data_IF_712550847080
#
_entry.id   IF_712550847080
#
_cell.length_a   1.000
_cell.length_b   1.000
_cell.length_c   1.000
_cell.angle_alpha   90.00
_cell.angle_beta   90.00
_cell.angle_gamma   90.00
#
_symmetry.space_group_name_H-M   'P 1'
#
loop_
_entity.id
_entity.type
_entity.pdbx_description
1 polymer ?
#
# COMPACT_ATOMS: atom_id res chain seq x y z
N UNK A 1 -35.25 3.13 -20.18
CA UNK A 1 -34.76 3.41 -21.32
C UNK A 1 -33.24 3.53 -21.30
N UNK A 2 -33.11 2.88 -22.69
CA UNK A 2 -31.69 2.70 -23.19
C UNK A 2 -30.70 3.97 -23.85
N UNK A 3 -29.50 3.53 -23.52
CA UNK A 3 -28.39 4.00 -24.78
C UNK A 3 -27.03 3.87 -24.65
N UNK A 4 -27.20 2.65 -25.11
CA UNK A 4 -25.39 2.24 -25.19
C UNK A 4 -24.73 3.03 -27.04
N UNK A 5 -23.61 3.42 -26.65
CA UNK A 5 -23.01 3.83 -27.82
C UNK A 5 -21.57 3.31 -28.23
N UNK A 6 -20.86 2.18 -28.89
CA UNK A 6 -19.99 1.88 -28.96
C UNK A 6 -19.50 2.86 -30.39
N UNK A 7 -17.95 2.84 -29.91
CA UNK A 7 -17.24 3.22 -31.20
C UNK A 7 -16.07 2.35 -31.34
N UNK A 8 -16.28 1.71 -32.79
CA UNK A 8 -15.30 1.02 -33.20
C UNK A 8 -14.34 1.88 -34.30
N UNK A 9 -13.19 1.12 -33.87
CA UNK A 9 -11.61 1.93 -34.70
C UNK A 9 -11.42 1.31 -35.59
N UNK A 10 -11.39 1.60 -36.73
CA UNK A 10 -11.28 0.63 -37.98
C UNK A 10 -9.68 0.19 -37.95
N UNK A 11 -9.44 -0.89 -38.53
CA UNK A 11 -7.71 -1.38 -39.46
C UNK A 11 -8.02 -0.83 -40.68
N UNK A 12 -6.39 -0.59 -41.14
CA UNK A 12 -6.22 -0.22 -42.24
C UNK A 12 -6.04 -1.68 -43.05
N UNK A 13 -5.48 -1.49 -44.38
CA UNK A 13 -5.65 -2.39 -45.51
C UNK A 13 -4.03 -2.80 -45.77
N UNK A 14 -4.32 -3.95 -46.05
CA UNK A 14 -3.02 -4.75 -46.56
C UNK A 14 -3.07 -4.56 -48.38
N UNK A 15 -1.26 -4.36 -48.90
CA UNK A 15 -1.10 -3.82 -49.91
C UNK A 15 -0.64 -5.06 -50.73
N UNK A 16 -0.89 -5.95 -51.51
CA UNK A 16 -0.52 -7.04 -52.42
C UNK A 16 0.30 -6.02 -53.67
N UNK A 17 1.23 -7.13 -53.87
CA UNK A 17 2.00 -6.71 -55.11
C UNK A 17 3.49 -7.51 -55.62
N UNK A 18 2.65 -8.43 -56.59
CA UNK A 18 3.17 -8.95 -56.95
C UNK A 18 4.28 -8.39 -58.47
N UNK A 19 4.99 -9.11 -58.78
CA UNK A 19 5.77 -9.20 -60.51
C UNK A 19 7.37 -9.79 -59.76
N UNK A 20 7.66 -11.03 -60.74
CA UNK A 20 7.42 -11.67 -61.91
C UNK A 20 8.95 -12.15 -62.19
N UNK A 21 8.80 -13.70 -62.44
CA UNK A 21 10.18 -13.98 -63.25
C UNK A 21 11.25 -13.45 -63.89
N UNK A 22 12.15 -14.29 -63.59
CA UNK A 22 13.41 -14.33 -64.51
C UNK A 22 14.50 -15.25 -64.58
N UNK A 23 14.66 -15.58 -65.31
CA UNK A 23 15.45 -17.33 -65.71
C UNK A 23 16.55 -16.90 -66.26
N UNK A 24 17.76 -17.44 -65.62
CA UNK A 24 18.65 -17.96 -66.64
C UNK A 24 20.26 -18.67 -65.93
N UNK A 25 19.78 -19.63 -66.37
CA UNK A 25 21.48 -20.15 -66.37
C UNK A 25 22.78 -20.78 -65.22
N UNK A 26 23.16 -22.20 -64.96
CA UNK A 26 23.90 -22.92 -64.65
C UNK A 26 25.13 -22.76 -65.43
N UNK A 27 26.62 -22.58 -64.94
CA UNK A 27 27.26 -24.14 -65.03
C UNK A 27 27.76 -24.44 -63.74
N UNK A 28 28.24 -25.57 -63.78
CA UNK A 28 28.96 -26.84 -63.33
C UNK A 28 30.39 -26.60 -61.92
N UNK A 29 29.79 -27.78 -61.45
CA UNK A 29 31.15 -28.38 -60.85
C UNK A 29 32.13 -28.09 -59.57
N UNK A 30 32.34 -27.75 -58.32
CA UNK A 30 33.71 -28.85 -58.11
C UNK A 30 33.21 -29.05 -56.64
N UNK A 31 33.24 -30.54 -56.19
CA UNK A 31 33.54 -30.91 -54.87
C UNK A 31 34.75 -30.42 -53.76
N UNK A 32 34.14 -30.11 -53.06
CA UNK A 32 35.24 -30.14 -51.91
C UNK A 32 34.47 -30.58 -50.73
N UNK A 33 35.07 -31.80 -50.13
CA UNK A 33 34.64 -32.41 -48.88
C UNK A 33 35.13 -31.37 -48.13
N UNK A 34 34.03 -30.92 -47.17
CA UNK A 34 34.27 -29.92 -45.93
C UNK A 34 33.10 -30.52 -44.82
N UNK A 35 33.42 -31.17 -43.58
CA UNK A 35 33.44 -31.58 -42.79
C UNK A 35 32.86 -30.33 -42.13
N UNK A 36 31.20 -30.83 -42.48
CA UNK A 36 30.37 -29.65 -41.41
C UNK A 36 30.47 -30.40 -39.77
N UNK A 37 30.96 -29.18 -38.73
CA UNK A 37 31.17 -29.31 -37.45
C UNK A 37 29.40 -29.05 -37.30
N UNK A 38 28.38 -29.86 -37.23
CA UNK A 38 27.40 -29.36 -36.40
C UNK A 38 27.48 -28.97 -35.16
N UNK A 39 27.70 -27.67 -35.00
CA UNK A 39 27.26 -26.88 -33.47
C UNK A 39 26.17 -27.14 -33.08
N UNK A 40 25.70 -27.64 -32.74
CA UNK A 40 24.56 -27.57 -31.97
C UNK A 40 24.46 -26.48 -30.84
N UNK A 41 23.66 -25.17 -31.27
CA UNK A 41 23.26 -24.24 -30.53
C UNK A 41 22.54 -24.46 -29.97
N UNK A 42 22.45 -24.97 -28.67
CA UNK A 42 21.97 -24.84 -27.46
C UNK A 42 21.46 -23.86 -27.01
N UNK A 43 19.99 -23.49 -27.77
CA UNK A 43 19.21 -22.27 -27.47
C UNK A 43 18.75 -22.46 -25.96
N UNK A 44 19.12 -21.57 -25.58
CA UNK A 44 18.33 -21.51 -23.46
C UNK A 44 16.90 -21.81 -23.92
N UNK A 45 16.35 -23.16 -23.13
CA UNK A 45 15.31 -23.37 -23.19
C UNK A 45 14.51 -21.37 -23.00
N UNK A 46 12.98 -21.69 -22.76
CA UNK A 46 12.62 -20.40 -22.57
C UNK A 46 12.26 -20.99 -20.92
N UNK A 47 12.76 -20.00 -20.27
CA UNK A 47 12.63 -19.69 -18.70
C UNK A 47 10.83 -20.00 -18.58
N UNK A 48 10.68 -21.72 -18.07
CA UNK A 48 9.33 -21.43 -18.49
C UNK A 48 8.85 -20.44 -17.17
N UNK A 49 7.70 -19.75 -17.76
CA UNK A 49 6.87 -18.58 -16.89
C UNK A 49 6.74 -19.27 -15.27
N UNK A 50 7.03 -19.13 -14.51
CA UNK A 50 6.85 -19.64 -13.33
C UNK A 50 5.36 -19.21 -13.21
N UNK A 51 4.23 -20.00 -12.89
CA UNK A 51 2.99 -19.61 -12.25
C UNK A 51 3.27 -19.20 -10.89
N UNK A 52 1.97 -18.16 -10.73
CA UNK A 52 1.69 -17.91 -9.16
C UNK A 52 1.41 -19.05 -8.38
N UNK A 53 2.28 -18.95 -7.21
CA UNK A 53 2.43 -20.02 -6.25
C UNK A 53 1.83 -19.68 -4.73
N UNK A 54 0.89 -19.99 -4.44
CA UNK A 54 0.29 -19.99 -2.64
C UNK A 54 1.24 -20.91 -1.84
N UNK A 55 2.22 -20.28 -1.68
CA UNK A 55 3.66 -20.49 -0.19
C UNK A 55 2.90 -21.05 1.22
N UNK A 56 1.50 -20.20 1.62
CA UNK A 56 1.06 -20.40 2.87
C UNK A 56 -0.28 -20.09 2.78
N UNK A 57 -1.30 -20.79 3.61
CA UNK A 57 -2.97 -20.71 3.42
C UNK A 57 -3.18 -20.89 5.33
N UNK A 58 -4.28 -20.05 5.71
CA UNK A 58 -4.68 -20.36 6.96
C UNK A 58 -5.79 -19.83 7.27
N UNK A 59 -6.93 -20.24 7.80
CA UNK A 59 -8.41 -19.46 8.63
C UNK A 59 -7.63 -19.35 9.74
N UNK A 60 -7.91 -18.03 9.57
CA UNK A 60 -7.63 -17.67 11.22
C UNK A 60 -8.82 -17.65 11.68
N UNK A 61 -9.31 -16.62 13.03
CA UNK A 61 -10.25 -16.32 13.79
C UNK A 61 -11.27 -15.31 12.93
N UNK A 62 -10.54 -14.76 12.25
CA UNK A 62 -11.22 -13.51 11.67
C UNK A 62 -11.06 -13.66 10.02
N UNK A 63 -10.40 -14.22 9.33
CA UNK A 63 -10.34 -14.43 7.70
C UNK A 63 -9.72 -15.85 7.14
N UNK A 64 -9.48 -16.09 6.01
CA UNK A 64 -8.76 -16.87 5.30
C UNK A 64 -7.59 -16.05 4.56
N UNK A 65 -6.23 -16.21 5.12
CA UNK A 65 -5.10 -15.56 4.95
C UNK A 65 -4.40 -15.89 3.72
N UNK A 66 -4.04 -15.60 2.46
CA UNK A 66 -3.12 -16.50 1.86
C UNK A 66 -2.49 -15.80 1.63
N UNK A 67 -1.22 -15.93 1.21
CA UNK A 67 0.27 -15.32 0.91
C UNK A 67 0.83 -16.39 -0.14
N UNK A 68 1.20 -15.77 -1.19
CA UNK A 68 1.23 -16.68 -2.52
C UNK A 68 2.74 -15.34 -3.22
N UNK A 69 3.71 -16.08 -4.00
CA UNK A 69 4.69 -15.71 -5.26
C UNK A 69 3.89 -15.56 -6.05
N UNK A 70 4.07 -14.68 -6.84
CA UNK A 70 3.66 -14.19 -8.06
C UNK A 70 4.83 -14.36 -8.85
N UNK A 71 4.69 -15.27 -10.50
CA UNK A 71 5.50 -15.16 -11.39
C UNK A 71 6.41 -14.03 -11.59
N UNK A 72 6.11 -12.72 -11.31
CA UNK A 72 7.09 -11.46 -11.48
C UNK A 72 7.70 -11.19 -10.29
N UNK A 73 8.18 -11.63 -9.34
CA UNK A 73 9.04 -11.79 -8.13
C UNK A 73 8.10 -11.22 -6.84
N UNK A 74 7.33 -11.00 -6.96
CA UNK A 74 6.33 -10.65 -5.92
C UNK A 74 5.92 -11.43 -5.00
N UNK A 75 6.30 -11.31 -3.40
CA UNK A 75 5.10 -12.03 -2.87
C UNK A 75 3.95 -11.18 -1.97
N UNK A 76 3.11 -11.70 -2.21
CA UNK A 76 1.98 -10.79 -1.63
C UNK A 76 0.67 -11.60 -0.60
N UNK A 77 -0.11 -10.80 0.20
CA UNK A 77 -0.78 -10.87 1.43
C UNK A 77 -2.44 -10.94 0.64
N UNK A 78 -3.54 -11.67 0.94
CA UNK A 78 -4.24 -11.25 0.01
C UNK A 78 -5.42 -12.16 1.58
N UNK A 79 -6.49 -11.14 1.66
CA UNK A 79 -7.55 -11.77 2.65
C UNK A 79 -8.67 -12.18 1.81
N UNK A 80 -9.54 -13.68 2.36
CA UNK A 80 -10.99 -14.02 1.67
C UNK A 80 -11.18 -14.09 0.00
N UNK A 81 -9.73 -14.34 -0.82
CA UNK A 81 -9.07 -14.13 -1.92
C UNK A 81 -9.98 -15.68 -2.42
N UNK A 82 -10.05 -15.14 -4.04
CA UNK A 82 -10.44 -16.28 -5.02
C UNK A 82 -9.44 -17.07 -5.60
N UNK A 83 -8.22 -15.78 -6.00
CA UNK A 83 -7.26 -16.02 -6.71
C UNK A 83 -7.04 -15.87 -8.57
N UNK A 84 -8.82 -14.89 -8.66
CA UNK A 84 -8.85 -15.00 -10.13
C UNK A 84 -8.08 -13.35 -10.72
N UNK A 85 -7.04 -13.07 -9.53
CA UNK A 85 -6.52 -11.62 -10.27
C UNK A 85 -7.55 -10.51 -9.99
N UNK A 86 -8.37 -10.31 -9.21
CA UNK A 86 -9.48 -9.14 -8.80
C UNK A 86 -9.19 -9.11 -7.60
N UNK A 87 -8.83 -10.07 -6.11
CA UNK A 87 -8.44 -9.63 -5.40
C UNK A 87 -7.56 -8.70 -4.82
N UNK A 88 -8.19 -8.46 -3.67
CA UNK A 88 -7.33 -6.52 -3.17
C UNK A 88 -6.16 -7.38 -2.43
N UNK A 89 -5.08 -6.93 -2.78
CA UNK A 89 -3.66 -6.96 -2.35
C UNK A 89 -3.40 -6.18 -1.26
N UNK A 90 -3.07 -6.81 -0.03
CA UNK A 90 -3.01 -6.60 1.03
C UNK A 90 -1.71 -6.15 1.47
N UNK A 91 -0.75 -6.82 1.52
CA UNK A 91 0.34 -6.49 1.58
C UNK A 91 1.14 -7.09 -0.10
N UNK A 92 2.38 -6.37 -0.50
CA UNK A 92 3.19 -6.99 -1.53
C UNK A 92 4.59 -6.51 -0.76
N UNK A 93 5.98 -7.34 -1.07
CA UNK A 93 6.83 -7.32 -0.52
C UNK A 93 7.52 -7.68 -2.16
N UNK A 94 8.44 -6.97 -2.59
CA UNK A 94 9.50 -7.33 -3.65
C UNK A 94 10.24 -8.11 -3.24
N UNK A 95 10.25 -9.72 -3.79
CA UNK A 95 11.51 -10.38 -3.01
C UNK A 95 12.84 -10.40 -3.37
N UNK A 96 13.61 -9.31 -4.32
CA UNK A 96 15.04 -9.06 -5.04
C UNK A 96 14.98 -7.36 -3.75
N UNK A 97 13.88 -7.00 -3.49
CA UNK A 97 14.52 -5.64 -2.44
C UNK A 97 13.33 -5.71 -1.47
N UNK A 98 13.46 -6.58 -0.41
CA UNK A 98 12.29 -6.43 0.67
C UNK A 98 11.80 -5.06 1.45
N UNK A 99 12.86 -4.21 1.24
CA UNK A 99 12.25 -3.09 1.87
C UNK A 99 11.93 -1.73 1.15
N UNK A 100 11.60 -2.31 -0.62
CA UNK A 100 10.84 -1.37 -1.19
C UNK A 100 9.04 -1.60 -0.64
N UNK A 101 9.07 -0.87 -0.90
CA UNK A 101 7.27 0.01 -0.79
C UNK A 101 6.66 -0.42 -1.84
N UNK A 102 6.27 -1.28 -2.35
CA UNK A 102 5.43 -1.25 -3.75
C UNK A 102 4.15 -0.48 -4.14
N UNK A 103 3.52 -0.82 -2.96
CA UNK A 103 2.01 -0.63 -2.86
C UNK A 103 1.93 0.84 -2.60
N UNK A 104 1.44 1.85 -3.71
CA UNK A 104 1.13 2.67 -3.89
C UNK A 104 1.19 3.49 -2.67
N UNK A 105 -0.51 3.33 -1.78
CA UNK A 105 -0.86 3.79 -0.25
C UNK A 105 0.75 3.76 0.86
N UNK A 106 1.55 2.65 0.32
CA UNK A 106 2.66 2.74 1.50
C UNK A 106 3.11 3.65 1.58
N UNK A 107 4.09 3.96 -0.41
CA UNK A 107 4.82 5.09 -0.30
C UNK A 107 4.01 6.33 0.16
N UNK A 108 2.89 6.76 0.37
CA UNK A 108 1.80 7.80 0.57
C UNK A 108 1.84 8.22 2.22
N UNK A 109 1.90 7.00 2.64
CA UNK A 109 1.95 6.88 3.94
C UNK A 109 2.81 7.36 4.84
N UNK A 110 4.20 7.27 3.86
CA UNK A 110 5.44 7.47 4.78
C UNK A 110 5.69 8.86 4.81
N UNK A 111 4.52 10.13 4.02
CA UNK A 111 5.09 11.02 4.03
C UNK A 111 4.56 12.04 5.04
N UNK A 112 3.50 11.26 6.06
CA UNK A 112 3.34 11.49 7.29
C UNK A 112 4.48 11.80 8.61
N UNK A 113 5.65 10.92 8.26
CA UNK A 113 6.83 11.27 8.98
C UNK A 113 7.17 12.03 9.01
N UNK A 114 7.38 12.69 8.00
CA UNK A 114 7.96 14.31 7.98
C UNK A 114 7.41 15.09 8.52
N UNK A 115 6.20 15.22 8.94
CA UNK A 115 5.69 16.26 9.85
C UNK A 115 5.84 16.12 11.32
N UNK A 116 6.30 15.73 12.08
CA UNK A 116 6.89 15.43 13.43
C UNK A 116 8.34 15.94 13.11
N UNK A 117 8.87 17.06 13.93
CA UNK A 117 10.45 17.09 13.96
C UNK A 117 11.19 15.83 13.88
N UNK A 118 10.88 15.10 14.99
CA UNK A 118 11.35 13.70 15.48
C UNK A 118 10.26 12.73 15.78
N UNK A 119 10.44 11.64 14.69
CA UNK A 119 9.14 10.77 15.09
C UNK A 119 10.09 9.65 15.63
N UNK A 120 10.30 9.82 17.09
CA UNK A 120 10.97 8.68 17.88
C UNK A 120 9.51 7.65 18.92
N UNK A 121 8.93 7.76 18.37
CA UNK A 121 7.79 7.00 19.39
C UNK A 121 6.77 6.93 17.74
N UNK A 122 6.60 5.76 17.49
CA UNK A 122 5.31 5.59 16.16
C UNK A 122 4.69 4.46 16.88
N UNK A 123 3.37 4.54 16.84
CA UNK A 123 2.30 3.69 17.14
C UNK A 123 1.95 3.17 15.21
N UNK A 124 1.76 2.03 15.54
CA UNK A 124 1.08 1.22 13.97
C UNK A 124 -0.21 0.42 14.38
N UNK A 125 -1.74 0.87 13.49
CA UNK A 125 -2.40 0.09 14.17
C UNK A 125 -2.82 -0.62 12.67
N UNK A 126 -2.91 -1.95 13.05
CA UNK A 126 -2.41 -3.02 11.42
C UNK A 126 -0.84 -3.36 10.97
N UNK A 127 -0.62 -4.79 11.12
CA UNK A 127 0.27 -5.28 10.43
C UNK A 127 0.44 -5.59 9.26
N UNK A 128 -0.47 -6.52 8.96
CA UNK A 128 -0.37 -6.82 7.15
C UNK A 128 1.50 -7.49 7.58
N UNK A 129 1.90 -7.45 6.13
CA UNK A 129 3.09 -8.00 5.77
C UNK A 129 4.05 -6.97 6.66
N UNK A 130 3.73 -6.46 7.09
CA UNK A 130 4.90 -5.59 7.99
C UNK A 130 5.91 -5.06 6.88
N UNK A 131 5.45 -4.32 5.64
CA UNK A 131 5.84 -3.55 4.98
C UNK A 131 6.26 -2.03 5.83
N UNK A 132 5.11 -1.67 6.09
CA UNK A 132 5.79 -0.04 6.57
C UNK A 132 6.53 0.12 7.94
N UNK A 133 6.28 -1.74 8.37
CA UNK A 133 6.89 -1.62 10.00
C UNK A 133 8.58 -1.61 9.32
N UNK A 134 8.79 -2.77 8.55
CA UNK A 134 10.07 -3.11 8.14
C UNK A 134 11.04 -1.56 7.73
N UNK A 135 9.86 -0.77 6.71
CA UNK A 135 10.71 0.50 6.00
C UNK A 135 11.02 1.16 7.01
N UNK A 136 10.08 1.31 8.00
CA UNK A 136 10.23 2.91 9.27
C UNK A 136 10.98 2.29 10.15
N UNK A 137 11.51 1.06 10.61
CA UNK A 137 12.52 0.00 11.20
C UNK A 137 13.68 0.51 10.49
N UNK A 138 14.04 0.58 9.24
CA UNK A 138 14.76 0.98 8.86
C UNK A 138 15.71 2.10 8.29
N UNK A 139 14.50 3.03 8.13
CA UNK A 139 14.54 4.59 8.00
C UNK A 139 14.61 5.39 9.36
N UNK A 140 14.20 4.74 10.56
CA UNK A 140 14.29 5.60 12.22
C UNK A 140 15.04 4.50 13.00
N UNK A 141 16.19 3.91 12.83
CA UNK A 141 17.02 2.91 13.77
C UNK A 141 16.55 3.15 15.08
N UNK A 142 16.75 4.90 15.42
CA UNK A 142 16.67 4.88 16.60
C UNK A 142 15.19 5.20 17.45
N UNK A 143 13.85 4.73 16.47
CA UNK A 143 12.78 5.31 16.74
C UNK A 143 12.18 3.87 17.62
N UNK A 144 11.05 3.98 18.74
CA UNK A 144 10.50 2.87 18.75
C UNK A 144 8.68 2.76 18.25
N UNK A 145 8.88 1.56 17.36
CA UNK A 145 8.03 1.30 16.37
C UNK A 145 7.05 0.17 17.31
N UNK A 146 5.77 0.38 17.66
CA UNK A 146 4.91 -0.31 18.13
C UNK A 146 3.31 -0.72 17.45
N UNK A 147 2.79 -2.11 16.91
CA UNK A 147 2.52 -2.20 15.96
C UNK A 147 1.30 -2.80 16.86
N UNK A 148 0.10 -2.26 16.95
CA UNK A 148 -1.39 -3.32 17.40
C UNK A 148 -1.97 -3.96 16.29
N UNK A 149 -2.36 -5.51 16.27
CA UNK A 149 -2.20 -6.39 15.14
C UNK A 149 -3.55 -7.27 15.92
N UNK A 150 -4.68 -7.57 15.74
CA UNK A 150 -5.45 -7.79 15.76
C UNK A 150 -5.43 -9.67 15.85
N UNK A 151 -4.97 -10.49 14.99
CA UNK A 151 -4.62 -11.56 14.37
C UNK A 151 -3.25 -11.99 15.06
N UNK A 152 -3.20 -13.13 15.68
CA UNK A 152 -1.50 -13.59 16.07
C UNK A 152 -1.08 -14.20 14.69
N UNK A 153 -2.45 -15.00 13.66
CA UNK A 153 -1.84 -15.76 12.61
C UNK A 153 -0.93 -14.47 12.11
N UNK A 154 -1.14 -13.24 11.60
CA UNK A 154 -0.09 -12.24 11.14
C UNK A 154 0.88 -11.65 11.73
N UNK A 155 1.33 -12.23 13.20
CA UNK A 155 2.63 -11.82 13.17
C UNK A 155 3.72 -12.96 13.23
N UNK A 156 2.86 -14.31 13.04
CA UNK A 156 3.65 -15.74 12.81
C UNK A 156 3.65 -15.11 10.87
N UNK A 157 2.79 -14.97 10.01
CA UNK A 157 3.00 -15.12 8.83
C UNK A 157 3.97 -13.49 8.75
N UNK A 158 3.93 -12.47 8.98
CA UNK A 158 4.75 -11.48 8.81
C UNK A 158 6.05 -11.83 9.32
N UNK A 159 6.39 -12.33 10.65
CA UNK A 159 7.86 -13.38 10.92
C UNK A 159 8.03 -13.93 9.77
N UNK A 160 7.58 -15.25 9.48
CA UNK A 160 7.71 -16.38 8.31
C UNK A 160 8.29 -15.94 7.32
N UNK A 161 6.79 -14.90 6.21
CA UNK A 161 6.94 -15.21 5.23
C UNK A 161 7.29 -13.55 4.43
N UNK A 162 7.22 -12.61 5.39
CA UNK A 162 7.65 -11.51 5.29
C UNK A 162 8.80 -10.70 6.07
N UNK A 163 9.78 -11.23 6.12
CA UNK A 163 11.05 -11.36 6.47
C UNK A 163 10.95 -10.18 8.10
N UNK A 164 10.11 -9.90 8.42
CA UNK A 164 9.69 -9.20 9.81
C UNK A 164 10.26 -10.01 10.94
N UNK A 165 10.83 -8.74 11.86
CA UNK A 165 12.01 -9.27 13.08
C UNK A 165 11.18 -8.37 14.32
N UNK A 166 11.03 -8.77 14.93
CA UNK A 166 10.67 -7.77 16.33
C UNK A 166 12.16 -7.78 17.16
N UNK A 167 12.23 -6.48 17.53
CA UNK A 167 13.75 -6.37 18.34
C UNK A 167 13.11 -5.56 19.91
N UNK A 168 14.14 -4.83 20.32
CA UNK A 168 13.59 -3.87 21.55
C UNK A 168 12.88 -2.61 21.43
N UNK A 169 13.11 -2.08 19.77
CA UNK A 169 12.32 -1.29 19.41
C UNK A 169 11.30 -1.11 18.61
N UNK A 170 10.90 -2.44 18.03
CA UNK A 170 9.92 -3.33 17.09
C UNK A 170 9.10 -4.25 17.67
N UNK A 171 8.21 -3.88 18.34
CA UNK A 171 7.44 -4.56 19.09
C UNK A 171 5.67 -4.77 18.40
N UNK A 172 5.07 -5.90 17.96
CA UNK A 172 3.91 -6.28 18.14
C UNK A 172 3.48 -6.63 19.72
N UNK A 173 2.19 -6.05 19.60
CA UNK A 173 1.13 -6.33 20.62
C UNK A 173 0.11 -7.05 19.99
N UNK A 174 -0.51 -8.27 20.27
CA UNK A 174 -1.58 -8.86 19.54
C UNK A 174 -2.64 -8.70 20.25
N UNK A 175 -3.48 -8.06 19.89
CA UNK A 175 -4.91 -7.77 20.23
C UNK A 175 -5.55 -6.78 19.26
N UNK A 176 -6.78 -6.05 19.82
CA UNK A 176 -7.70 -4.86 19.50
C UNK A 176 -6.42 -3.74 19.51
N UNK A 177 -6.84 -3.17 18.55
CA UNK A 177 -6.16 -1.97 18.03
C UNK A 177 -6.65 -0.70 18.86
N UNK A 178 -8.07 -0.17 19.14
CA UNK A 178 -8.53 0.31 19.96
C UNK A 178 -8.80 0.17 21.43
N UNK A 179 -8.98 -0.88 21.84
CA UNK A 179 -8.37 -1.59 23.23
C UNK A 179 -6.86 -0.96 23.47
N UNK A 180 -5.81 -1.16 22.45
CA UNK A 180 -4.36 -1.13 23.34
C UNK A 180 -4.77 0.55 23.03
N UNK A 181 -5.07 1.21 22.02
CA UNK A 181 -5.04 3.12 22.62
C UNK A 181 -5.54 3.26 23.38
N UNK A 182 -6.61 2.65 23.86
CA UNK A 182 -7.62 3.50 24.76
C UNK A 182 -6.66 3.35 26.60
N UNK A 183 -6.09 2.05 26.52
CA UNK A 183 -5.29 1.70 27.44
C UNK A 183 -3.91 1.78 27.83
N UNK A 184 -3.57 2.10 26.55
CA UNK A 184 -1.89 2.66 26.73
C UNK A 184 -1.97 4.09 27.45
N UNK A 185 -0.59 4.34 28.14
CA UNK A 185 -0.63 5.54 28.71
C UNK A 185 0.34 6.48 28.00
N UNK A 186 1.45 5.81 26.97
CA UNK A 186 2.34 6.30 25.97
C UNK A 186 1.57 7.47 24.97
N UNK A 187 2.47 8.17 25.13
CA UNK A 187 2.18 9.51 23.95
C UNK A 187 2.93 9.16 22.83
N UNK A 188 2.75 9.38 21.46
CA UNK A 188 3.21 8.70 20.33
C UNK A 188 3.63 10.29 18.99
N UNK A 189 4.67 10.40 18.70
CA UNK A 189 4.95 11.29 17.78
C UNK A 189 4.34 11.01 16.23
N UNK A 190 4.02 10.10 15.81
CA UNK A 190 3.11 9.86 14.90
C UNK A 190 2.03 8.29 15.08
N UNK A 191 0.82 8.09 15.07
CA UNK A 191 -0.07 7.05 14.66
C UNK A 191 -0.14 6.84 13.41
N UNK A 192 -0.10 5.78 13.07
CA UNK A 192 -0.39 5.29 11.58
C UNK A 192 -1.48 4.31 11.50
N UNK A 193 -2.61 4.87 11.15
CA UNK A 193 -3.83 3.57 10.82
C UNK A 193 -4.35 3.26 9.52
N UNK A 194 -3.80 1.63 9.72
CA UNK A 194 -3.86 1.00 8.21
C UNK A 194 -4.13 -0.52 8.72
N UNK A 195 -5.35 -0.53 9.79
CA UNK A 195 -6.20 -1.89 9.98
C UNK A 195 -7.63 -1.86 8.94
N UNK A 196 -7.75 -2.93 7.82
CA UNK A 196 -8.12 -3.20 7.23
C UNK A 196 -8.99 -5.04 7.27
N UNK A 197 -10.16 -4.86 7.69
CA UNK A 197 -10.92 -6.71 6.72
C UNK A 197 -10.32 -6.60 5.17
N UNK A 198 -10.61 -7.79 4.74
CA UNK A 198 -10.47 -8.06 3.27
C UNK A 198 -11.89 -6.80 2.63
N UNK A 199 -12.54 -6.45 2.72
CA UNK A 199 -13.54 -5.19 2.06
C UNK A 199 -13.99 -3.81 2.84
N UNK A 200 -13.03 -3.58 4.42
CA UNK A 200 -13.39 -2.76 5.19
C UNK A 200 -12.65 -1.72 5.95
N UNK A 201 -12.89 -0.98 6.33
CA UNK A 201 -12.33 -0.59 7.82
C UNK A 201 -13.13 -0.90 9.30
N UNK A 202 -12.61 -1.82 9.74
CA UNK A 202 -13.78 -2.32 11.02
C UNK A 202 -14.22 -0.98 11.77
N UNK A 203 -15.24 -0.85 11.79
CA UNK A 203 -16.41 0.05 11.83
C UNK A 203 -15.71 0.76 13.56
N UNK A 204 -15.47 0.15 14.58
CA UNK A 204 -14.89 0.80 16.00
C UNK A 204 -13.60 1.63 15.92
N UNK A 205 -13.01 1.44 14.51
CA UNK A 205 -11.87 2.08 14.41
C UNK A 205 -12.36 3.53 13.46
N UNK A 206 -13.34 3.62 13.58
CA UNK A 206 -13.68 4.94 12.83
C UNK A 206 -14.71 5.82 13.53
N UNK A 207 -15.00 5.64 14.49
CA UNK A 207 -16.03 6.16 15.61
C UNK A 207 -14.99 7.50 15.88
N UNK A 208 -16.03 8.59 16.41
CA UNK A 208 -15.70 9.76 17.28
C UNK A 208 -15.15 9.33 18.78
N UNK A 209 -15.82 8.48 19.23
CA UNK A 209 -15.12 8.22 20.41
C UNK A 209 -13.60 7.13 20.18
N UNK A 210 -13.21 6.88 19.37
CA UNK A 210 -12.36 6.07 18.95
C UNK A 210 -11.22 6.74 18.76
N UNK A 211 -11.69 8.75 17.78
CA UNK A 211 -10.20 9.10 17.42
C UNK A 211 -10.58 10.21 18.24
N UNK A 212 -11.28 10.41 19.31
CA UNK A 212 -10.62 10.90 20.86
C UNK A 212 -9.57 10.20 21.27
N UNK A 213 -9.93 9.10 21.39
CA UNK A 213 -8.92 7.85 22.15
C UNK A 213 -7.78 8.20 21.38
N UNK A 214 -7.91 8.13 19.91
CA UNK A 214 -6.58 8.54 19.33
C UNK A 214 -5.77 9.81 19.60
N UNK A 215 -6.42 10.82 19.50
CA UNK A 215 -6.17 12.42 19.57
C UNK A 215 -4.79 12.36 21.51
N UNK A 216 -5.91 11.39 21.96
CA UNK A 216 -5.53 11.30 23.62
C UNK A 216 -3.82 11.02 23.58
N UNK A 217 -3.68 10.22 22.74
CA UNK A 217 -2.41 9.14 22.51
C UNK A 217 -1.11 9.80 22.01
N UNK A 218 -1.48 11.17 21.32
CA UNK A 218 -0.51 11.95 20.33
C UNK A 218 0.40 12.91 21.50
N UNK A 219 1.39 13.06 21.16
CA UNK A 219 2.73 13.86 22.03
C UNK A 219 2.89 15.01 21.32
N UNK A 220 3.22 16.25 21.78
CA UNK A 220 3.66 17.56 21.39
C UNK A 220 3.62 17.21 20.20
N UNK A 221 3.22 18.30 19.30
CA UNK A 221 3.52 18.17 17.55
C UNK A 221 3.23 16.85 17.01
N UNK A 222 2.89 15.29 17.76
CA UNK A 222 1.98 14.78 17.04
C UNK A 222 1.66 14.17 16.04
N UNK A 223 1.13 13.72 14.60
CA UNK A 223 0.10 13.42 13.74
C UNK A 223 -0.39 12.39 13.82
N UNK A 224 -1.59 12.60 13.30
CA UNK A 224 -1.89 10.91 12.82
C UNK A 224 -1.91 10.49 11.35
N UNK A 225 -1.99 9.66 10.67
CA UNK A 225 -1.74 9.20 9.15
C UNK A 225 -2.52 8.25 8.88
N UNK A 226 -3.93 8.13 8.36
CA UNK A 226 -4.64 7.20 8.08
C UNK A 226 -4.75 7.02 6.86
N UNK A 227 -5.13 5.37 6.48
CA UNK A 227 -5.01 4.98 5.02
C UNK A 227 -6.80 4.61 4.82
N UNK A 228 -7.45 5.52 3.98
CA UNK A 228 -8.74 5.41 3.32
C UNK A 228 -8.64 4.45 2.48
N UNK A 229 -10.02 3.82 2.10
CA UNK A 229 -10.61 3.04 0.71
C UNK A 229 -11.47 4.40 0.29
N UNK A 230 -11.48 5.06 -0.84
CA UNK A 230 -11.91 5.31 -1.60
C UNK A 230 -13.50 5.40 -1.94
N UNK A 231 -13.00 4.14 -2.31
CA UNK A 231 -15.16 2.79 -2.38
C UNK A 231 -15.43 2.65 -1.44
N UNK A 232 -15.05 3.03 0.34
CA UNK A 232 -15.85 2.94 1.72
C UNK A 232 -17.48 3.60 1.47
N UNK A 233 -18.16 2.80 1.63
CA UNK A 233 -19.54 3.57 1.56
C UNK A 233 -19.73 4.54 2.28
N UNK A 234 -19.02 4.77 3.17
CA UNK A 234 -19.01 5.89 4.70
C UNK A 234 -18.31 6.70 4.41
N UNK A 235 -17.48 6.88 3.26
CA UNK A 235 -15.73 7.73 2.94
C UNK A 235 -15.63 9.11 3.81
N UNK A 236 -16.73 9.60 3.15
CA UNK A 236 -17.35 11.42 3.56
C UNK A 236 -17.73 11.16 5.00
N UNK A 237 -18.51 10.70 6.19
CA UNK A 237 -18.23 10.05 7.16
C UNK A 237 -17.73 10.07 7.67
N UNK A 238 -16.78 8.79 7.31
CA UNK A 238 -15.71 9.08 8.15
C UNK A 238 -14.61 10.11 8.22
N UNK A 239 -14.46 11.19 6.58
CA UNK A 239 -13.62 12.18 6.90
C UNK A 239 -14.60 13.29 7.64
N UNK A 240 -15.63 13.16 7.68
CA UNK A 240 -16.54 13.90 8.81
C UNK A 240 -16.02 14.18 10.20
N UNK A 241 -15.62 12.68 10.57
CA UNK A 241 -15.52 12.29 11.92
C UNK A 241 -14.36 12.81 12.65
N UNK A 242 -13.34 12.55 11.79
CA UNK A 242 -11.41 13.14 11.44
C UNK A 242 -11.73 14.65 11.71
N UNK A 243 -13.01 15.19 10.77
CA UNK A 243 -12.57 16.84 11.06
C UNK A 243 -13.47 16.82 12.49
N UNK A 244 -14.09 16.15 13.18
CA UNK A 244 -14.54 16.51 14.62
C UNK A 244 -13.57 16.58 15.40
N UNK A 245 -12.76 16.12 15.42
CA UNK A 245 -11.28 15.63 16.08
C UNK A 245 -10.06 16.22 16.12
N UNK A 246 -10.00 16.67 14.71
CA UNK A 246 -8.62 17.25 14.43
C UNK A 246 -8.78 18.33 13.65
N UNK A 247 -8.94 19.47 14.31
CA UNK A 247 -8.90 20.66 13.25
C UNK A 247 -8.26 21.27 11.97
N UNK A 248 -7.11 20.47 11.64
CA UNK A 248 -6.04 20.08 10.90
C UNK A 248 -6.16 19.41 9.51
N UNK A 249 -6.48 19.04 8.76
CA UNK A 249 -6.54 17.89 7.80
C UNK A 249 -6.47 18.15 6.73
N UNK A 250 -5.60 16.81 6.13
CA UNK A 250 -4.89 17.11 4.35
C UNK A 250 -5.52 15.86 4.19
N UNK A 251 -5.61 15.82 2.93
CA UNK A 251 -5.77 14.44 2.07
C UNK A 251 -5.03 14.34 0.83
N UNK A 252 -4.01 13.24 0.53
CA UNK A 252 -3.26 12.81 -0.37
C UNK A 252 -3.91 11.52 -1.27
N UNK A 253 -4.19 11.51 -2.33
CA UNK A 253 -4.45 10.71 -3.28
C UNK A 253 -3.51 9.61 -3.51
N UNK A 254 -3.56 8.52 -3.61
CA UNK A 254 -2.54 7.64 -4.15
C UNK A 254 -2.66 7.46 -5.40
N UNK A 255 -1.64 7.44 -6.28
CA UNK A 255 -1.56 7.15 -7.51
C UNK A 255 -1.42 5.91 -8.12
N UNK A 256 -2.61 5.49 -8.73
CA UNK A 256 -3.01 4.20 -9.53
C UNK A 256 -3.39 3.46 -8.27
N UNK A 257 -4.00 3.47 -7.17
CA UNK A 257 -4.62 3.03 -6.07
C UNK A 257 -6.02 3.66 -5.70
N UNK A 258 -6.99 2.58 -5.02
CA UNK A 258 -8.17 3.55 -4.47
C UNK A 258 -7.63 4.09 -3.16
N UNK A 259 -6.85 4.10 -2.56
CA UNK A 259 -6.60 4.88 -1.48
C UNK A 259 -6.41 5.97 -1.67
N UNK A 260 -6.42 6.85 -0.29
CA UNK A 260 -6.09 7.85 0.24
C UNK A 260 -5.17 8.44 1.67
N UNK A 261 -4.54 8.94 1.55
CA UNK A 261 -3.40 9.32 2.97
C UNK A 261 -4.56 10.76 3.68
N UNK A 262 -4.88 10.56 4.65
CA UNK A 262 -5.72 11.52 5.76
C UNK A 262 -4.61 11.58 6.60
N UNK A 263 -4.12 13.17 6.71
CA UNK A 263 -3.05 13.59 7.44
C UNK A 263 -3.66 14.36 8.31
N UNK A 264 -4.02 13.94 9.52
CA UNK A 264 -4.93 14.29 10.51
C UNK A 264 -3.56 15.22 11.99
N UNK A 265 -4.17 15.99 12.36
CA UNK A 265 -3.26 17.38 12.85
C UNK A 265 -4.14 18.06 13.91
N UNK A 266 -3.73 17.56 15.66
CA UNK A 266 -4.66 17.90 16.54
C UNK A 266 -4.83 19.55 16.83
N UNK A 267 -4.02 20.16 16.44
CA UNK A 267 -3.72 21.63 16.99
C UNK A 267 -4.69 22.58 15.36
N UNK A 268 -5.46 23.46 15.77
CA UNK A 268 -5.56 24.33 14.83
C UNK A 268 -4.15 24.91 14.24
N UNK A 269 -4.04 25.18 13.39
CA UNK A 269 -2.78 25.35 12.17
C UNK A 269 -2.97 25.86 10.72
N UNK A 270 -1.84 26.97 10.74
CA UNK A 270 -1.98 27.23 8.79
C UNK A 270 -1.10 26.72 8.46
N UNK A 271 -0.77 25.16 9.02
CA UNK A 271 -0.23 24.16 8.15
C UNK A 271 -0.65 23.98 6.61
N UNK A 272 0.32 23.78 5.49
CA UNK A 272 -0.44 23.67 4.38
C UNK A 272 0.25 22.57 3.50
N UNK A 273 -0.19 22.47 2.24
CA UNK A 273 0.05 20.95 1.63
C UNK A 273 1.54 21.85 1.23
N UNK A 274 1.56 22.67 0.98
CA UNK A 274 3.11 23.60 0.55
C UNK A 274 3.91 23.28 1.73
N UNK A 275 3.31 23.71 3.10
CA UNK A 275 4.44 23.47 4.11
C UNK A 275 4.38 22.12 4.50
N UNK A 276 3.76 21.01 4.29
CA UNK A 276 4.26 19.53 4.49
C UNK A 276 4.98 19.36 3.14
N UNK A 277 4.83 19.68 2.26
CA UNK A 277 5.85 19.63 1.20
C UNK A 277 7.48 19.75 1.02
N UNK A 278 7.13 20.91 2.00
CA UNK A 278 8.44 21.43 2.31
C UNK A 278 8.94 21.09 3.76
N UNK A 279 8.47 20.37 4.88
CA UNK A 279 8.77 19.52 5.91
C UNK A 279 9.43 18.20 5.16
N UNK A 280 8.68 17.61 4.08
CA UNK A 280 8.83 16.16 3.51
C UNK A 280 10.57 16.70 2.89
N UNK A 281 10.66 17.30 2.03
CA UNK A 281 12.13 17.74 1.65
C UNK A 281 12.99 18.06 2.74
N UNK A 282 12.62 18.41 3.64
CA UNK A 282 13.86 18.68 4.26
C UNK A 282 14.12 17.50 5.59
N UNK A 283 13.17 16.85 5.41
CA UNK A 283 13.37 15.43 6.01
C UNK A 283 14.05 14.36 5.16
N UNK A 284 13.78 14.60 3.80
CA UNK A 284 14.66 13.57 2.85
C UNK A 284 16.14 13.75 2.43
N UNK A 285 16.57 15.01 2.64
CA UNK A 285 18.03 16.06 2.96
C UNK A 285 18.63 15.02 4.51
N UNK A 286 18.09 15.07 5.14
CA UNK A 286 18.48 14.40 6.33
C UNK A 286 18.55 12.91 6.24
N UNK A 287 17.34 12.85 5.93
CA UNK A 287 17.08 10.84 5.81
C UNK A 287 16.57 10.53 4.45
N UNK A 288 17.49 10.38 3.01
CA UNK A 288 17.25 9.63 1.91
C UNK A 288 15.83 8.25 2.25
N UNK A 289 15.15 8.63 1.79
CA UNK A 289 13.61 7.37 1.91
C UNK A 289 13.69 6.71 0.49
N UNK A 290 14.12 7.09 -0.41
CA UNK A 290 14.55 6.34 -2.08
C UNK A 290 13.01 6.71 -2.28
N UNK A 291 11.95 7.80 -2.00
CA UNK A 291 10.77 8.24 -2.29
C UNK A 291 10.97 9.83 -2.46
N UNK A 292 10.05 10.17 -3.16
CA UNK A 292 9.80 11.74 -3.76
C UNK A 292 8.93 12.09 -2.76
N UNK A 293 8.80 11.99 -1.50
CA UNK A 293 7.45 12.40 -0.48
C UNK A 293 7.33 13.94 -0.94
N UNK A 294 8.37 14.55 -1.77
CA UNK A 294 7.68 16.32 -1.92
C UNK A 294 6.26 16.10 -3.15
N UNK A 295 6.89 14.87 -4.01
CA UNK A 295 5.93 15.14 -5.32
C UNK A 295 5.05 14.06 -5.01
N UNK A 296 5.12 13.15 -3.87
CA UNK A 296 4.41 12.75 -3.51
C UNK A 296 2.96 13.08 -2.92
N UNK A 297 3.17 14.49 -2.17
CA UNK A 297 1.97 15.13 -1.42
C UNK A 297 1.75 16.07 -2.36
N UNK A 298 2.44 17.07 -3.11
CA UNK A 298 2.29 17.60 -4.26
C UNK A 298 1.06 17.03 -5.85
N UNK A 299 1.30 16.03 -5.58
CA UNK A 299 0.86 15.23 -6.91
C UNK A 299 -0.42 15.03 -6.03
N UNK A 300 -0.59 14.25 -5.24
CA UNK A 300 -1.90 13.47 -4.52
C UNK A 300 -2.51 14.61 -4.02
N UNK A 301 -2.61 15.50 -3.24
CA UNK A 301 -3.19 16.89 -2.68
C UNK A 301 -4.39 17.23 -3.11
N UNK A 302 -5.56 16.92 -2.17
CA UNK A 302 -6.66 17.91 -3.02
C UNK A 302 -6.60 19.08 -2.48
N UNK A 303 -6.81 20.50 -3.64
CA UNK A 303 -6.69 21.51 -3.40
C UNK A 303 -7.81 22.35 -2.38
N UNK A 304 -8.43 21.46 -2.19
CA UNK A 304 -9.54 21.98 -1.10
C UNK A 304 -10.32 20.72 -0.81
N UNK A 305 -10.22 20.42 1.32
CA UNK A 305 -11.30 19.63 1.24
C UNK A 305 -12.73 20.32 1.69
N UNK A 306 -13.68 19.66 0.79
CA UNK A 306 -14.70 19.80 0.81
C UNK A 306 -15.71 18.38 1.21
N UNK A 307 -16.32 18.61 2.14
CA UNK A 307 -17.14 17.41 2.91
C UNK A 307 -18.15 17.46 2.64
N UNK A 308 -18.97 16.66 2.04
CA UNK A 308 -20.53 16.71 1.76
C UNK A 308 -21.44 17.31 2.83
N UNK A 309 -22.58 18.21 3.14
CA UNK A 309 -23.26 18.30 3.91
C UNK A 309 -24.17 17.52 4.21
N UNK A 310 -24.29 16.33 3.83
CA UNK A 310 -25.04 14.82 3.80
C UNK A 310 -23.99 14.03 4.86
N UNK A 311 -23.16 14.58 4.86
CA UNK A 311 -21.95 13.24 5.35
C UNK A 311 -22.19 13.66 6.82
N UNK A 312 -22.27 12.55 7.91
CA UNK A 312 -22.51 12.30 9.23
C UNK A 312 -21.37 12.02 10.21
N UNK A 313 -21.26 12.44 11.82
CA UNK A 313 -19.81 11.82 12.38
C UNK A 313 -20.39 10.50 12.97
N UNK A 314 -19.60 9.49 12.37
CA UNK A 314 -19.59 8.30 12.98
C UNK A 314 -19.44 7.98 14.42
N UNK A 315 -20.55 7.51 15.26
CA UNK A 315 -20.56 7.53 16.66
C UNK A 315 -20.36 5.90 16.98
N UNK A 316 -20.07 5.55 18.45
CA UNK A 316 -20.10 3.96 18.57
C UNK A 316 -21.75 3.20 18.85
N UNK A 317 -22.17 4.35 19.20
CA UNK A 317 -24.35 4.21 19.25
C UNK A 317 -24.38 3.27 17.58
N UNK A 318 -24.18 4.05 16.98
CA UNK A 318 -24.38 3.80 15.32
C UNK A 318 -23.80 2.55 14.76
N UNK A 319 -22.94 1.75 15.81
CA UNK A 319 -22.48 0.06 15.29
C UNK A 319 -23.46 -0.70 15.39
N UNK A 320 -24.33 -1.05 14.13
CA UNK A 320 -25.43 -2.05 14.14
C UNK A 320 -24.94 -3.53 14.79
N UNK A 321 -24.71 -3.62 16.07
CA UNK A 321 -24.62 -4.83 17.33
C UNK A 321 -23.75 -6.27 16.44
N UNK A 322 -22.48 -5.96 16.52
CA UNK A 322 -21.57 -6.97 16.05
C UNK A 322 -20.52 -6.24 16.81
N UNK A 323 -19.95 -6.37 17.09
CA UNK A 323 -17.95 -6.35 17.78
C UNK A 323 -17.63 -7.54 17.59
#
# INVERSE_FOLDING_TARGET
MTFRRWIQVGSPPARSGAHTCGTAARPARRWLTGAALCACLLSPAPASAQDDRVVHEVQSQYQLITVLDTATGYRQLVFDGRFDGTDPIQSQMNLADPYELTLSYARHMITAVAVPDRPRRILIVGLGGACLQRYLRKLLPEATIETAEIDPAMRAIAAEYFFFKEDARQIVHVGDGRTFIERSKDRYDLILLDAFTATSIPYHLTTLEFLRAVAMRLGGGGVVGANLWDAEPNYWDLVKTYSAVFPGLHIVKCAGSANSILLAIPTKTDFTVQAWAGRAAAFERARPTGLDLPQLILTGAAQALSIPATARVLLDKDAGGGW
#
